data_IF_774602292060
#
_entry.id   IF_774602292060
#
_cell.length_a   1.000
_cell.length_b   1.000
_cell.length_c   1.000
_cell.angle_alpha   90.00
_cell.angle_beta   90.00
_cell.angle_gamma   90.00
#
_symmetry.space_group_name_H-M   'P 1'
#
loop_
_entity.id
_entity.type
_entity.pdbx_description
1 polymer ?
#
# COMPACT_ATOMS: atom_id res chain seq x y z
N UNK A 1 9.02 -13.09 22.55
CA UNK A 1 9.13 -11.67 21.68
C UNK A 1 8.20 -11.13 20.72
N UNK A 2 7.71 -10.61 20.48
CA UNK A 2 7.24 -10.64 19.13
C UNK A 2 7.91 -8.96 18.18
N UNK A 3 8.05 -9.60 17.06
CA UNK A 3 8.76 -8.46 16.08
C UNK A 3 7.87 -8.41 14.91
N UNK A 4 6.62 -7.59 14.83
CA UNK A 4 5.99 -7.42 14.25
C UNK A 4 5.66 -5.84 13.73
N UNK A 5 5.76 -5.66 12.04
CA UNK A 5 5.69 -4.29 11.51
C UNK A 5 4.30 -4.13 10.31
N UNK A 6 3.86 -3.32 10.54
CA UNK A 6 2.69 -3.30 9.88
C UNK A 6 2.62 -1.66 9.72
N UNK A 7 2.66 -1.23 8.31
CA UNK A 7 2.52 -0.27 7.33
C UNK A 7 2.20 0.29 6.14
N UNK A 8 1.61 0.98 6.27
CA UNK A 8 0.41 1.88 4.93
C UNK A 8 0.80 3.03 4.30
N UNK A 9 1.68 2.86 2.93
CA UNK A 9 2.54 3.96 2.58
C UNK A 9 2.19 4.47 1.26
N UNK A 10 2.94 5.40 0.74
CA UNK A 10 3.32 5.46 -0.74
C UNK A 10 4.55 4.91 -1.21
N UNK A 11 4.71 4.15 -2.67
CA UNK A 11 6.32 4.15 -2.58
C UNK A 11 6.85 5.47 -3.18
N UNK A 12 8.01 5.88 -2.57
CA UNK A 12 9.17 6.52 -2.95
C UNK A 12 9.81 6.97 -4.72
N UNK A 13 9.66 5.33 -4.67
CA UNK A 13 10.61 5.47 -5.95
C UNK A 13 9.86 3.84 -6.61
N UNK A 14 10.02 3.53 -7.49
CA UNK A 14 9.84 2.21 -8.39
C UNK A 14 10.64 0.91 -8.13
N UNK A 15 10.24 0.30 -7.48
CA UNK A 15 10.99 -1.11 -6.63
C UNK A 15 11.89 -1.37 -7.55
N UNK A 16 12.98 -1.98 -6.71
CA UNK A 16 14.10 -2.55 -7.46
C UNK A 16 14.18 -4.24 -7.21
N UNK A 17 14.19 -4.44 -8.50
CA UNK A 17 14.61 -6.13 -8.40
C UNK A 17 15.48 -6.99 -9.15
N UNK A 18 15.84 -7.58 -8.01
CA UNK A 18 17.22 -8.48 -8.29
C UNK A 18 16.98 -9.86 -8.29
N UNK A 19 17.80 -10.68 -8.55
CA UNK A 19 17.43 -12.06 -8.50
C UNK A 19 18.70 -12.87 -7.96
N UNK A 20 19.14 -13.65 -6.84
CA UNK A 20 19.85 -14.12 -5.93
C UNK A 20 20.47 -15.18 -6.75
N UNK A 21 21.79 -15.31 -6.38
CA UNK A 21 22.31 -16.96 -7.02
C UNK A 21 21.44 -17.81 -7.50
N UNK A 22 20.69 -18.18 -6.31
CA UNK A 22 19.90 -19.43 -6.71
C UNK A 22 18.45 -19.03 -7.37
N UNK A 23 18.49 -17.77 -7.99
CA UNK A 23 17.66 -17.65 -8.90
C UNK A 23 15.80 -16.84 -8.30
N UNK A 24 16.37 -16.75 -6.62
CA UNK A 24 15.14 -16.12 -5.78
C UNK A 24 14.89 -14.44 -5.76
N UNK A 25 13.89 -13.74 -6.51
CA UNK A 25 13.45 -12.66 -6.46
C UNK A 25 14.05 -11.86 -4.90
N UNK A 26 14.31 -10.50 -5.28
CA UNK A 26 14.41 -9.97 -4.28
C UNK A 26 14.27 -8.66 -4.60
N UNK A 27 12.89 -7.90 -4.29
CA UNK A 27 12.64 -6.57 -4.65
C UNK A 27 12.77 -5.54 -2.83
N UNK A 28 13.27 -4.28 -3.07
CA UNK A 28 13.79 -3.51 -2.73
C UNK A 28 12.78 -2.15 -2.81
N UNK A 29 11.73 -1.60 -1.73
CA UNK A 29 10.83 -0.85 -1.73
C UNK A 29 11.18 0.26 -0.59
N UNK A 30 11.36 1.51 -1.40
CA UNK A 30 11.18 2.53 -0.61
C UNK A 30 9.96 3.01 -0.21
N UNK A 31 9.17 3.35 1.14
CA UNK A 31 7.70 3.90 1.13
C UNK A 31 8.36 4.80 2.03
N UNK A 32 7.06 5.94 1.55
CA UNK A 32 6.92 7.21 2.18
C UNK A 32 5.91 6.66 3.30
N UNK A 33 5.67 6.89 4.85
CA UNK A 33 4.83 6.54 5.39
C UNK A 33 4.45 7.96 6.19
N UNK A 34 3.42 8.71 6.23
CA UNK A 34 3.27 10.02 6.20
C UNK A 34 2.23 10.27 7.29
N UNK A 35 2.74 11.23 8.76
CA UNK A 35 1.48 10.76 9.22
C UNK A 35 1.42 12.77 9.83
N UNK A 36 0.44 13.02 10.35
CA UNK A 36 0.67 14.61 11.06
C UNK A 36 0.45 14.49 12.80
N UNK A 37 1.71 15.23 12.96
CA UNK A 37 1.84 15.30 14.47
C UNK A 37 1.47 16.79 14.60
N UNK A 38 1.43 16.81 15.98
CA UNK A 38 0.89 18.03 16.48
C UNK A 38 2.47 18.50 17.10
N UNK A 39 2.70 20.00 16.50
CA UNK A 39 4.17 20.21 17.48
C UNK A 39 3.73 21.09 19.09
N UNK A 40 4.45 21.37 19.42
CA UNK A 40 4.72 22.19 20.98
C UNK A 40 3.57 23.77 20.93
N UNK A 41 4.06 24.10 19.84
CA UNK A 41 3.23 24.97 19.75
C UNK A 41 1.84 25.13 19.26
N UNK A 42 1.26 23.41 19.17
CA UNK A 42 0.00 23.28 18.87
C UNK A 42 -0.37 23.56 17.14
N UNK A 43 0.34 23.53 16.55
CA UNK A 43 0.34 23.61 14.74
C UNK A 43 1.00 22.16 14.50
N UNK A 44 -0.27 21.72 13.87
CA UNK A 44 -0.23 20.53 13.25
C UNK A 44 0.82 20.02 11.83
N UNK A 45 1.89 19.73 12.27
CA UNK A 45 2.84 19.32 10.68
C UNK A 45 3.02 18.08 10.21
N UNK A 46 3.03 17.92 9.06
CA UNK A 46 3.28 16.78 8.20
C UNK A 46 4.74 15.49 8.45
N UNK A 47 4.74 14.55 8.79
CA UNK A 47 6.18 14.20 9.45
C UNK A 47 6.01 12.85 8.25
N UNK A 48 7.09 12.68 7.78
CA UNK A 48 7.11 11.23 6.60
C UNK A 48 8.43 10.56 7.22
N UNK A 49 8.32 9.51 7.16
CA UNK A 49 9.34 8.25 7.48
C UNK A 49 9.60 7.64 6.20
N UNK A 50 10.72 7.42 6.02
CA UNK A 50 11.26 6.53 4.84
C UNK A 50 11.49 5.48 5.44
N UNK A 51 10.88 4.34 4.94
CA UNK A 51 11.05 3.10 5.74
C UNK A 51 11.85 2.06 4.03
N UNK A 52 13.25 1.41 4.37
CA UNK A 52 13.53 0.59 3.44
C UNK A 52 12.90 -0.71 3.69
N UNK A 53 11.81 -1.36 2.92
CA UNK A 53 11.28 -2.69 2.90
C UNK A 53 11.95 -3.17 2.01
N UNK A 54 12.37 -4.72 1.84
CA UNK A 54 12.89 -5.76 1.36
C UNK A 54 11.85 -7.24 1.58
N UNK A 55 11.63 -7.58 -0.06
CA UNK A 55 10.75 -8.86 -0.29
C UNK A 55 11.23 -10.04 -1.44
N UNK A 56 10.71 -11.06 -1.01
CA UNK A 56 11.59 -12.08 -1.70
C UNK A 56 10.55 -12.98 -2.61
N UNK A 57 11.19 -13.89 -3.45
CA UNK A 57 10.42 -14.35 -3.88
C UNK A 57 9.19 -14.15 -4.95
N UNK A 58 7.87 -15.06 -4.55
CA UNK A 58 6.53 -15.04 -5.62
C UNK A 58 5.80 -12.93 -5.53
N UNK A 59 6.27 -12.58 -3.57
CA UNK A 59 5.89 -11.26 -3.60
C UNK A 59 6.64 -10.34 -4.26
N UNK A 60 8.14 -10.67 -4.31
CA UNK A 60 9.18 -9.61 -5.24
C UNK A 60 8.70 -9.82 -6.57
N UNK A 61 8.76 -10.96 -7.22
CA UNK A 61 7.61 -10.83 -8.72
C UNK A 61 6.46 -9.95 -8.76
N UNK A 62 5.67 -10.14 -7.81
CA UNK A 62 4.19 -9.47 -7.96
C UNK A 62 4.50 -7.95 -7.40
N UNK A 63 5.15 -7.46 -6.81
CA UNK A 63 5.62 -6.38 -6.24
C UNK A 63 6.55 -5.79 -7.69
N UNK A 64 7.39 -6.23 -7.97
CA UNK A 64 8.68 -5.65 -9.45
C UNK A 64 7.40 -5.62 -11.10
N UNK A 65 6.07 -6.42 -10.72
CA UNK A 65 5.94 -6.56 -11.77
C UNK A 65 4.23 -5.56 -12.07
N UNK A 66 3.87 -5.13 -11.05
CA UNK A 66 2.40 -4.57 -10.67
C UNK A 66 3.12 -2.99 -9.88
N UNK A 67 3.98 -3.03 -9.15
CA UNK A 67 4.16 -1.39 -8.08
C UNK A 67 5.03 -0.54 -9.20
N UNK A 68 4.94 0.76 -9.01
CA UNK A 68 5.34 1.55 -9.34
C UNK A 68 5.31 3.04 -8.32
N UNK A 69 6.38 3.64 -8.67
CA UNK A 69 6.22 5.16 -7.66
C UNK A 69 4.77 6.00 -7.09
N UNK A 70 4.87 5.81 -6.10
CA UNK A 70 3.29 7.34 -5.62
C UNK A 70 1.78 5.97 -5.64
N UNK A 71 2.39 4.61 -5.83
CA UNK A 71 1.46 3.79 -5.50
C UNK A 71 1.37 3.63 -3.73
N UNK A 72 0.02 2.96 -3.68
CA UNK A 72 -0.16 3.19 -2.13
C UNK A 72 -0.22 1.70 -1.47
N UNK A 73 0.35 1.63 -0.83
CA UNK A 73 0.57 -0.43 -0.42
C UNK A 73 0.51 -0.24 1.17
N UNK A 74 -0.03 -1.46 1.51
CA UNK A 74 -0.24 -2.58 2.63
C UNK A 74 0.71 -3.21 2.82
N UNK A 75 2.10 -2.76 3.99
CA UNK A 75 2.86 -3.98 4.33
C UNK A 75 3.03 -4.54 5.75
N UNK A 76 3.15 -5.80 5.85
CA UNK A 76 3.20 -6.53 6.92
C UNK A 76 4.61 -7.51 7.03
N UNK A 77 5.36 -7.30 7.82
CA UNK A 77 6.49 -8.12 8.27
C UNK A 77 7.40 -7.99 9.40
N UNK A 78 8.82 -7.63 9.71
CA UNK A 78 9.17 -7.65 10.57
C UNK A 78 10.32 -6.74 10.36
N UNK A 79 11.06 -6.35 11.45
CA UNK A 79 12.21 -5.68 11.57
C UNK A 79 13.06 -6.28 11.56
N UNK A 80 14.40 -6.14 10.57
CA UNK A 80 15.60 -6.91 10.77
C UNK A 80 16.53 -6.05 10.67
N UNK A 81 17.77 -6.02 11.40
CA UNK A 81 19.16 -5.16 11.29
C UNK A 81 20.38 -6.18 10.68
N UNK A 82 20.66 -5.80 9.82
CA UNK A 82 21.53 -6.29 9.06
C UNK A 82 23.58 -5.80 8.81
N UNK A 83 24.40 -6.52 9.22
CA UNK A 83 25.70 -6.14 9.72
C UNK A 83 26.11 -6.04 7.59
N UNK A 84 27.18 -5.43 7.21
CA UNK A 84 27.73 -5.49 5.81
C UNK A 84 28.83 -4.28 6.12
N UNK A 85 29.80 -4.67 5.39
CA UNK A 85 31.33 -3.93 5.03
C UNK A 85 31.18 -3.34 4.19
N UNK A 86 31.26 -1.80 4.12
CA UNK A 86 31.46 -1.05 2.96
C UNK A 86 32.82 -0.94 1.95
N UNK A 87 33.20 -0.60 1.09
CA UNK A 87 34.53 -0.63 0.37
C UNK A 87 35.62 -0.27 1.17
N UNK A 88 35.58 0.43 2.15
CA UNK A 88 36.71 0.80 3.16
C UNK A 88 36.85 0.03 4.13
N UNK A 89 36.16 -1.18 4.72
CA UNK A 89 36.62 -2.09 5.48
C UNK A 89 36.02 -1.64 6.60
N UNK A 90 34.70 -0.93 6.50
CA UNK A 90 33.90 -0.78 8.18
C UNK A 90 32.58 -1.16 8.23
N UNK A 91 32.75 -2.12 9.13
CA UNK A 91 31.37 -2.42 9.66
C UNK A 91 30.27 -1.34 9.17
N UNK A 92 29.02 -1.62 8.65
CA UNK A 92 27.71 -0.53 8.47
C UNK A 92 26.56 -1.81 9.22
N UNK A 93 25.22 -1.25 9.46
CA UNK A 93 24.55 -1.45 9.86
C UNK A 93 23.22 -0.82 9.02
N UNK A 94 22.44 -2.02 8.64
CA UNK A 94 20.86 -1.56 8.03
C UNK A 94 19.79 -2.10 8.85
N UNK A 95 19.15 -1.20 9.14
CA UNK A 95 17.50 -1.70 9.67
C UNK A 95 16.64 -1.03 8.08
N UNK A 96 15.74 -2.68 8.37
CA UNK A 96 14.52 -2.64 7.71
C UNK A 96 13.40 -3.65 7.34
N UNK A 97 13.10 -3.54 6.98
CA UNK A 97 11.51 -4.20 7.43
C UNK A 97 11.64 -5.09 6.46
N UNK A 98 11.20 -6.57 6.61
CA UNK A 98 11.45 -7.91 5.91
C UNK A 98 9.70 -8.24 6.08
N UNK A 99 8.78 -7.89 4.42
CA UNK A 99 7.83 -7.98 4.24
C UNK A 99 7.32 -9.53 3.92
N UNK A 100 6.48 -10.05 4.60
CA UNK A 100 5.40 -11.38 4.54
C UNK A 100 4.36 -10.94 3.55
N UNK A 101 4.05 -9.99 3.94
CA UNK A 101 2.54 -9.85 3.15
C UNK A 101 2.85 -8.49 2.52
N UNK A 102 2.26 -8.03 1.14
CA UNK A 102 2.47 -6.54 0.55
C UNK A 102 1.06 -6.70 -0.48
N UNK A 103 0.01 -5.60 0.12
CA UNK A 103 -1.23 -5.55 -0.36
C UNK A 103 -0.87 -4.65 -1.13
N UNK A 104 -1.67 -4.41 -2.37
CA UNK A 104 -1.74 -3.54 -3.68
C UNK A 104 -2.95 -1.98 -2.72
N UNK A 105 -2.94 -1.36 -2.74
CA UNK A 105 -4.36 -0.20 -2.33
C UNK A 105 -4.27 0.47 -3.02
N UNK A 106 -5.46 1.21 -3.31
CA UNK A 106 -6.02 2.43 -4.24
C UNK A 106 -6.09 2.10 -5.47
N UNK A 107 -7.02 2.36 -5.97
CA UNK A 107 -7.27 2.45 -7.59
C UNK A 107 -6.26 2.95 -8.33
N UNK A 108 -5.50 1.76 -9.55
CA UNK A 108 -4.22 2.32 -9.61
C UNK A 108 -5.07 3.16 -11.06
N UNK A 109 -4.23 4.30 -11.35
CA UNK A 109 -4.81 5.53 -11.91
C UNK A 109 -5.44 4.76 -13.32
N UNK A 110 -6.36 4.72 -13.57
CA UNK A 110 -6.82 4.59 -14.57
C UNK A 110 -7.29 5.52 -15.82
N UNK A 111 -5.85 5.47 -16.58
CA UNK A 111 -6.05 6.21 -17.50
C UNK A 111 -6.98 5.88 -18.13
N UNK A 112 -8.29 6.57 -18.11
CA UNK A 112 -9.70 6.27 -18.94
C UNK A 112 -10.80 7.17 -17.79
N UNK A 113 -10.07 8.36 -18.19
CA UNK A 113 -11.27 9.08 -18.19
C UNK A 113 -12.67 8.71 -19.33
N UNK A 114 -13.45 7.80 -18.75
CA UNK A 114 -14.33 7.63 -19.70
C UNK A 114 -15.00 8.43 -19.54
N UNK A 115 -15.32 9.45 -20.77
CA UNK A 115 -16.69 10.14 -21.25
C UNK A 115 -17.95 10.11 -20.83
N UNK A 116 -18.11 10.16 -19.52
CA UNK A 116 -19.65 9.97 -19.21
C UNK A 116 -20.25 11.18 -19.91
N UNK A 117 -20.82 10.67 -21.17
CA UNK A 117 -22.23 11.11 -22.41
C UNK A 117 -23.01 11.63 -21.33
N UNK A 118 -23.67 12.77 -20.67
CA UNK A 118 -24.81 12.94 -20.48
C UNK A 118 -25.94 12.70 -21.38
N UNK A 119 -26.61 11.31 -21.05
CA UNK A 119 -27.76 11.07 -21.64
C UNK A 119 -28.67 11.00 -20.94
N UNK A 120 -29.53 12.49 -20.65
CA UNK A 120 -30.73 12.79 -20.07
C UNK A 120 -31.40 11.66 -20.80
N UNK A 121 -32.65 10.74 -19.84
CA UNK A 121 -33.75 10.43 -20.45
C UNK A 121 -34.86 11.34 -20.04
N UNK A 122 -35.65 11.26 -21.76
CA UNK A 122 -36.69 11.91 -21.45
C UNK A 122 -38.06 11.30 -20.85
N UNK A 123 -38.61 11.77 -19.87
CA UNK A 123 -39.76 11.71 -18.91
C UNK A 123 -40.42 10.49 -20.07
N UNK A 124 -41.19 9.64 -19.56
CA UNK A 124 -42.60 8.80 -19.50
C UNK A 124 -43.15 9.14 -18.91
N UNK A 125 -44.70 9.39 -18.64
CA UNK A 125 -45.10 9.27 -17.56
C UNK A 125 -46.23 7.48 -17.20
N UNK A 126 -46.03 7.83 -16.23
CA UNK A 126 -47.66 6.97 -15.59
C UNK A 126 -47.17 5.66 -14.70
N UNK A 127 -47.41 4.85 -13.72
CA UNK A 127 -47.75 3.37 -13.67
C UNK A 127 -47.22 4.07 -11.75
N UNK A 128 -48.25 3.94 -11.00
CA UNK A 128 -48.17 3.66 -9.43
C UNK A 128 -47.89 1.87 -9.54
N UNK A 129 -46.45 1.84 -8.67
CA UNK A 129 -46.07 0.58 -8.51
C UNK A 129 -45.67 0.84 -6.76
N UNK A 130 -46.92 0.47 -6.20
CA UNK A 130 -46.27 0.61 -4.38
C UNK A 130 -44.83 0.05 -4.04
N UNK A 131 -43.98 0.70 -3.43
CA UNK A 131 -42.98 0.47 -3.05
C UNK A 131 -42.98 -0.87 -1.81
N UNK A 132 -41.93 -2.08 -2.43
CA UNK A 132 -41.94 -3.40 -1.72
C UNK A 132 -40.87 -2.58 0.06
N UNK A 133 -41.84 -3.38 0.65
CA UNK A 133 -42.13 -3.22 2.18
C UNK A 133 -40.15 -3.33 2.41
N UNK A 134 -39.39 -2.46 3.32
CA UNK A 134 -37.84 -2.68 3.42
C UNK A 134 -37.78 -3.80 4.58
N UNK A 135 -37.04 -4.69 4.11
CA UNK A 135 -36.39 -5.74 5.29
C UNK A 135 -35.69 -5.36 6.17
N UNK A 136 -35.49 -4.85 7.17
CA UNK A 136 -34.58 -4.73 7.82
C UNK A 136 -34.03 -5.74 8.48
N UNK A 137 -33.28 -6.12 7.53
CA UNK A 137 -32.00 -7.31 8.28
C UNK A 137 -30.88 -6.77 8.10
N UNK A 138 -30.59 -6.77 9.79
CA UNK A 138 -29.50 -6.23 10.43
C UNK A 138 -28.31 -7.30 9.85
N UNK A 139 -27.33 -6.87 9.09
CA UNK A 139 -26.08 -7.65 8.78
C UNK A 139 -25.16 -6.88 7.98
N UNK A 140 -25.22 -5.81 8.63
CA UNK A 140 -23.72 -4.85 8.16
C UNK A 140 -22.72 -5.04 8.73
N UNK A 141 -22.36 -5.73 10.22
CA UNK A 141 -21.15 -5.97 10.82
C UNK A 141 -20.13 -6.42 10.53
N UNK A 142 -19.96 -7.08 9.12
CA UNK A 142 -18.79 -8.26 9.26
C UNK A 142 -18.11 -7.88 8.09
N UNK A 143 -18.01 -6.76 7.37
CA UNK A 143 -16.86 -5.83 6.46
C UNK A 143 -16.67 -4.63 6.90
N UNK A 144 -16.01 -4.74 8.07
CA UNK A 144 -14.76 -3.95 8.17
C UNK A 144 -13.25 -4.39 7.66
N UNK A 145 -12.50 -3.82 6.88
CA UNK A 145 -11.65 -4.53 6.34
C UNK A 145 -10.49 -3.69 7.17
N UNK A 146 -10.11 -4.46 7.92
CA UNK A 146 -8.87 -4.22 8.56
C UNK A 146 -7.33 -4.50 7.74
#
# INVERSE_FOLDING_TARGET
GINKVILVGNLGADPEVRYSQSGTAVANLRLAVSERRRDQEGNWNDHTEWVRTVCFGKTADNVGNYLKKGRQVYIEGRLQTRKWTNKEGNDQYTTEVVANQVLFLGSGSSEGRGNYSNNKPESFGGGNNPAPAMDTGDDYLDDVPF
#
